data_IF_762970327818
#
_entry.id   IF_762970327818
#
_cell.length_a   1.000
_cell.length_b   1.000
_cell.length_c   1.000
_cell.angle_alpha   90.00
_cell.angle_beta   90.00
_cell.angle_gamma   90.00
#
_symmetry.space_group_name_H-M   'P 1'
#
loop_
_entity.id
_entity.type
_entity.pdbx_description
1 polymer ?
#
# COMPACT_ATOMS: atom_id res chain seq x y z
N UNK A 1 -8.69 29.67 -4.48
CA UNK A 1 -9.93 29.56 -5.61
C UNK A 1 -10.69 28.70 -5.41
N UNK A 2 -11.49 28.74 -5.24
CA UNK A 2 -13.05 27.87 -5.53
C UNK A 2 -13.19 26.94 -6.39
N UNK A 3 -13.74 25.79 -6.34
CA UNK A 3 -14.08 24.93 -7.74
C UNK A 3 -15.31 24.77 -6.89
N UNK A 4 -16.45 23.81 -7.76
CA UNK A 4 -17.82 23.34 -8.21
C UNK A 4 -17.19 22.37 -7.31
N UNK A 5 -18.42 21.83 -6.54
CA UNK A 5 -18.63 20.66 -5.89
C UNK A 5 -19.19 19.84 -5.77
N UNK A 6 -19.47 18.88 -5.90
CA UNK A 6 -20.66 17.57 -6.80
C UNK A 6 -21.64 17.34 -5.69
N UNK A 7 -22.35 17.90 -5.20
CA UNK A 7 -23.49 18.25 -3.48
C UNK A 7 -24.62 18.48 -4.61
N UNK A 8 -26.05 17.73 -4.42
CA UNK A 8 -27.22 17.66 -5.39
C UNK A 8 -26.69 17.72 -6.59
N UNK A 9 -25.43 16.79 -7.27
CA UNK A 9 -25.10 16.81 -7.95
C UNK A 9 -24.59 15.58 -8.89
N UNK A 10 -24.53 14.21 -7.87
CA UNK A 10 -24.14 13.39 -7.82
C UNK A 10 -24.52 12.44 -9.40
N UNK A 11 -25.52 12.55 -9.48
CA UNK A 11 -25.74 11.67 -10.80
C UNK A 11 -25.24 12.20 -11.93
N UNK A 12 -25.81 13.31 -12.08
CA UNK A 12 -25.05 13.91 -13.62
C UNK A 12 -23.90 13.95 -13.76
N UNK A 13 -22.92 14.18 -12.64
CA UNK A 13 -21.62 14.21 -12.72
C UNK A 13 -21.03 12.68 -12.50
N UNK A 14 -21.48 11.95 -12.45
CA UNK A 14 -21.11 10.18 -12.16
C UNK A 14 -21.52 10.22 -14.23
N UNK A 15 -22.78 10.09 -14.70
CA UNK A 15 -23.48 10.54 -16.05
C UNK A 15 -21.98 10.83 -16.74
N UNK A 16 -21.71 12.56 -16.43
CA UNK A 16 -20.65 13.00 -17.20
C UNK A 16 -19.30 12.52 -17.40
N UNK A 17 -18.83 12.12 -15.95
CA UNK A 17 -17.62 11.42 -16.01
C UNK A 17 -17.82 9.48 -17.34
N UNK A 18 -18.62 9.07 -16.64
CA UNK A 18 -19.06 7.65 -18.02
C UNK A 18 -19.19 8.37 -19.20
N UNK A 19 -19.64 9.46 -19.58
CA UNK A 19 -19.90 9.77 -21.50
C UNK A 19 -18.25 10.11 -21.91
N UNK A 20 -17.40 10.83 -20.86
CA UNK A 20 -16.14 11.46 -20.74
C UNK A 20 -15.07 9.92 -21.14
N UNK A 21 -15.29 9.00 -20.46
CA UNK A 21 -14.57 7.26 -20.61
C UNK A 21 -13.76 7.50 -19.01
N UNK A 22 -14.16 8.20 -18.18
CA UNK A 22 -13.28 8.39 -17.26
C UNK A 22 -13.07 7.14 -16.88
N UNK A 23 -11.58 6.65 -16.39
CA UNK A 23 -11.69 5.44 -15.81
C UNK A 23 -10.82 5.12 -14.40
N UNK A 24 -10.97 6.74 -13.55
CA UNK A 24 -10.61 6.41 -11.89
C UNK A 24 -11.06 7.98 -11.41
N UNK A 25 -12.14 8.04 -10.45
CA UNK A 25 -12.51 8.84 -9.90
C UNK A 25 -11.93 8.78 -8.47
N UNK A 26 -11.06 9.87 -8.14
CA UNK A 26 -10.92 10.26 -6.86
C UNK A 26 -12.25 11.26 -6.07
N UNK A 27 -12.69 11.07 -5.04
CA UNK A 27 -13.28 12.15 -4.53
C UNK A 27 -13.06 12.51 -3.07
N UNK A 28 -13.11 13.77 -2.74
CA UNK A 28 -12.72 14.54 -1.68
C UNK A 28 -13.88 15.01 -1.01
N UNK A 29 -14.03 14.84 0.20
CA UNK A 29 -14.86 15.56 1.44
C UNK A 29 -14.97 16.67 2.16
N UNK A 30 -14.14 17.80 1.60
CA UNK A 30 -13.89 19.31 1.75
C UNK A 30 -15.67 20.33 1.79
N UNK A 31 -16.10 20.76 2.87
CA UNK A 31 -16.74 21.54 2.76
C UNK A 31 -18.00 20.99 2.73
N UNK A 32 -17.87 19.56 3.44
CA UNK A 32 -19.82 19.19 3.35
C UNK A 32 -19.63 18.58 5.20
N UNK A 33 -20.89 18.06 5.65
CA UNK A 33 -20.73 17.50 7.09
C UNK A 33 -20.59 16.40 7.20
N UNK A 34 -20.27 15.12 8.50
CA UNK A 34 -20.69 14.25 8.76
C UNK A 34 -21.22 13.21 7.97
N UNK A 35 -22.87 14.01 8.55
CA UNK A 35 -24.26 13.16 7.87
C UNK A 35 -24.36 13.32 6.53
N UNK A 36 -23.75 14.01 5.47
CA UNK A 36 -23.91 14.70 4.02
C UNK A 36 -22.71 13.36 3.68
N UNK A 37 -21.49 13.69 4.06
CA UNK A 37 -20.57 12.44 3.72
C UNK A 37 -20.62 10.99 3.62
N UNK A 38 -21.28 10.69 5.24
CA UNK A 38 -21.66 9.41 5.08
C UNK A 38 -22.86 8.64 4.01
N UNK A 39 -23.34 9.27 3.36
CA UNK A 39 -24.36 9.18 2.87
C UNK A 39 -24.41 9.53 1.28
N UNK A 40 -23.63 10.69 0.69
CA UNK A 40 -23.12 11.07 -0.79
C UNK A 40 -21.91 10.22 -0.74
N UNK A 41 -20.97 9.43 -0.25
CA UNK A 41 -20.07 8.32 -0.62
C UNK A 41 -20.57 7.28 -1.52
N UNK A 42 -21.75 6.52 -0.48
CA UNK A 42 -22.34 5.87 -1.20
C UNK A 42 -23.25 5.90 -2.32
N UNK A 43 -24.36 6.57 -2.16
CA UNK A 43 -24.77 7.53 -3.18
C UNK A 43 -24.21 7.68 -4.54
N UNK A 44 -22.84 8.30 -4.41
CA UNK A 44 -22.14 8.92 -6.11
C UNK A 44 -21.63 7.22 -5.73
N UNK A 45 -21.41 6.49 -5.41
CA UNK A 45 -20.68 5.13 -5.52
C UNK A 45 -22.03 3.99 -6.61
N UNK A 46 -23.03 4.43 -5.90
CA UNK A 46 -24.66 3.72 -6.95
C UNK A 46 -25.06 4.41 -8.40
N UNK A 47 -24.66 6.04 -8.17
CA UNK A 47 -24.75 6.58 -8.78
C UNK A 47 -23.64 6.15 -10.59
N UNK A 48 -22.19 6.06 -10.09
CA UNK A 48 -21.53 5.01 -11.02
C UNK A 48 -21.81 4.26 -11.18
N UNK A 49 -22.15 3.26 -10.43
CA UNK A 49 -22.97 1.78 -10.89
C UNK A 49 -23.95 1.74 -11.94
N UNK A 50 -25.01 2.54 -11.67
CA UNK A 50 -25.81 2.99 -12.79
C UNK A 50 -25.63 3.21 -13.85
N UNK A 51 -25.01 3.77 -14.08
CA UNK A 51 -23.96 4.60 -15.42
C UNK A 51 -23.77 3.40 -16.43
N UNK A 52 -23.96 1.92 -15.80
CA UNK A 52 -23.74 0.80 -16.51
C UNK A 52 -22.27 0.50 -17.29
N UNK A 53 -21.54 1.75 -16.75
CA UNK A 53 -19.88 1.17 -16.77
C UNK A 53 -19.39 0.69 -15.38
N UNK A 54 -18.33 -0.24 -15.67
CA UNK A 54 -18.43 -1.23 -14.55
C UNK A 54 -17.74 -0.56 -13.46
N UNK A 55 -17.79 -0.72 -12.12
CA UNK A 55 -16.66 0.02 -11.04
C UNK A 55 -15.35 -1.42 -10.88
N UNK A 56 -14.50 -1.29 -11.38
CA UNK A 56 -13.35 -1.74 -10.97
C UNK A 56 -12.57 -3.14 -11.75
N UNK A 57 -11.17 -2.96 -12.06
CA UNK A 57 -10.12 -3.92 -12.59
C UNK A 57 -10.28 -5.33 -12.77
N UNK A 58 -10.48 -5.44 -14.46
CA UNK A 58 -9.58 -6.64 -15.07
C UNK A 58 -9.24 -5.95 -16.22
N UNK A 59 -7.83 -5.90 -16.40
CA UNK A 59 -6.95 -5.71 -17.76
C UNK A 59 -6.96 -6.90 -18.49
N UNK A 60 -8.17 -6.97 -18.93
CA UNK A 60 -8.29 -7.82 -19.95
C UNK A 60 -9.61 -8.09 -20.91
N UNK A 61 -11.07 -7.45 -20.30
CA UNK A 61 -12.37 -7.49 -20.97
C UNK A 61 -12.64 -5.95 -21.56
N UNK A 62 -12.99 -5.91 -22.52
CA UNK A 62 -13.83 -5.15 -23.30
C UNK A 62 -14.71 -4.15 -22.38
N UNK A 63 -14.46 -2.91 -21.75
CA UNK A 63 -15.01 -2.33 -21.00
C UNK A 63 -13.77 -2.06 -19.97
N UNK A 64 -13.36 -0.83 -19.81
CA UNK A 64 -12.36 -0.66 -18.76
C UNK A 64 -13.15 0.08 -17.37
N UNK A 65 -12.98 -0.77 -16.14
CA UNK A 65 -14.00 -0.33 -15.04
C UNK A 65 -13.63 0.80 -14.42
N UNK A 66 -14.34 1.11 -13.86
CA UNK A 66 -13.92 2.35 -13.11
C UNK A 66 -13.51 2.69 -12.03
N UNK A 67 -12.14 3.07 -11.55
CA UNK A 67 -11.76 2.86 -10.09
C UNK A 67 -12.61 4.35 -8.97
N UNK A 68 -13.13 3.62 -8.09
CA UNK A 68 -13.62 5.24 -7.37
C UNK A 68 -12.75 4.70 -6.01
N UNK A 69 -11.83 5.75 -6.15
CA UNK A 69 -11.36 6.45 -4.64
C UNK A 69 -11.52 7.84 -3.69
N UNK A 70 -12.24 7.05 -2.39
CA UNK A 70 -12.44 7.94 -1.62
C UNK A 70 -12.04 8.49 -0.87
N UNK A 71 -12.55 9.80 -0.48
CA UNK A 71 -11.07 9.87 0.91
C UNK A 71 -11.84 9.73 2.46
N UNK A 72 -12.49 8.78 2.70
CA UNK A 72 -13.83 9.23 3.50
C UNK A 72 -12.89 8.76 4.84
N UNK A 73 -12.50 7.68 5.21
CA UNK A 73 -11.64 7.74 6.53
C UNK A 73 -11.02 8.75 7.01
N UNK A 74 -10.22 9.25 6.62
CA UNK A 74 -9.79 10.60 6.72
C UNK A 74 -10.73 11.55 7.19
N UNK A 75 -12.03 12.27 6.19
CA UNK A 75 -12.77 12.95 6.93
C UNK A 75 -13.13 12.91 8.40
N UNK A 76 -13.99 11.23 8.46
CA UNK A 76 -14.69 11.16 9.67
C UNK A 76 -13.63 11.14 10.51
N UNK A 77 -12.61 10.50 10.78
CA UNK A 77 -11.57 10.85 11.69
C UNK A 77 -10.60 12.04 11.91
N UNK A 78 -10.19 12.88 11.06
CA UNK A 78 -9.38 13.93 11.40
C UNK A 78 -10.41 15.48 11.12
N UNK A 79 -11.06 15.27 10.81
CA UNK A 79 -12.38 16.69 10.24
C UNK A 79 -13.10 16.55 11.44
N UNK A 80 -13.38 15.28 11.47
CA UNK A 80 -15.03 15.37 12.26
C UNK A 80 -14.57 14.10 13.59
N UNK A 81 -13.41 13.73 13.99
CA UNK A 81 -12.89 13.47 15.01
C UNK A 81 -14.01 11.95 15.85
N UNK A 82 -14.36 11.43 14.89
CA UNK A 82 -15.03 10.17 14.71
C UNK A 82 -14.67 9.01 14.13
N UNK A 83 -14.93 7.55 14.55
CA UNK A 83 -15.02 6.27 14.24
C UNK A 83 -15.15 5.71 12.69
N UNK A 84 -13.91 5.85 11.73
CA UNK A 84 -14.49 5.52 10.65
C UNK A 84 -15.07 4.09 10.10
N UNK A 85 -16.33 3.53 9.43
CA UNK A 85 -17.14 2.43 9.66
C UNK A 85 -16.15 1.70 8.00
N UNK A 86 -15.20 1.13 8.38
CA UNK A 86 -14.24 0.39 7.32
C UNK A 86 -15.07 -1.09 6.71
N UNK A 87 -16.06 -1.29 7.15
CA UNK A 87 -16.86 -2.44 6.82
C UNK A 87 -17.80 -1.87 5.70
N UNK A 88 -18.48 -0.80 5.80
CA UNK A 88 -18.94 0.01 5.02
C UNK A 88 -18.33 0.65 3.97
N UNK A 89 -17.24 1.83 4.12
CA UNK A 89 -16.27 1.72 3.20
C UNK A 89 -15.78 0.59 2.16
N UNK A 90 -15.01 0.21 2.51
CA UNK A 90 -15.25 -1.61 1.85
C UNK A 90 -15.77 -1.87 0.90
N UNK A 91 -17.48 -1.77 1.06
CA UNK A 91 -18.31 -2.18 0.21
C UNK A 91 -18.05 -1.01 -1.39
N UNK A 92 -18.19 -0.05 -0.76
CA UNK A 92 -18.41 1.32 -1.65
C UNK A 92 -17.71 2.13 -2.55
N UNK A 93 -16.10 1.89 -1.67
CA UNK A 93 -14.85 2.60 -2.41
C UNK A 93 -13.90 1.19 -2.80
N UNK A 94 -13.01 1.28 -4.11
CA UNK A 94 -12.33 0.21 -4.23
C UNK A 94 -11.36 0.84 -3.53
N UNK A 95 -10.76 1.88 -3.39
CA UNK A 95 -9.59 2.44 -2.50
C UNK A 95 -10.15 3.16 -1.44
N UNK A 96 -9.44 3.62 -0.14
CA UNK A 96 -9.38 5.08 0.52
C UNK A 96 -8.07 5.42 1.18
N UNK A 97 -8.39 7.11 1.45
CA UNK A 97 -7.03 7.56 1.72
C UNK A 97 -7.45 7.17 3.56
N UNK A 98 -6.90 7.00 4.37
CA UNK A 98 -7.09 6.82 5.81
C UNK A 98 -6.22 7.89 6.68
N UNK A 99 -5.02 8.44 5.47
CA UNK A 99 -4.39 8.99 6.52
C UNK A 99 -4.42 10.71 6.13
N UNK A 100 -3.31 11.64 6.65
CA UNK A 100 -2.96 13.14 6.31
C UNK A 100 -2.03 12.79 4.69
N UNK A 101 -2.66 14.25 4.17
CA UNK A 101 -1.80 14.62 2.48
C UNK A 101 -0.10 14.17 2.73
N UNK A 102 0.17 13.11 2.26
CA UNK A 102 1.47 13.02 1.46
C UNK A 102 2.21 14.26 1.31
N UNK A 103 3.45 15.09 2.02
CA UNK A 103 3.79 16.21 1.67
C UNK A 103 5.39 15.40 1.07
N UNK A 104 5.65 16.54 0.35
CA UNK A 104 7.32 16.56 -0.10
C UNK A 104 8.18 16.41 1.07
N UNK A 105 8.16 15.45 2.04
CA UNK A 105 9.32 15.54 3.21
C UNK A 105 9.11 14.28 3.54
N UNK A 106 10.43 13.85 4.31
CA UNK A 106 10.54 12.41 4.83
C UNK A 106 9.84 12.20 5.87
N UNK A 107 9.54 13.36 7.00
CA UNK A 107 8.58 13.37 8.08
C UNK A 107 7.35 12.78 7.54
N UNK A 108 6.68 13.36 6.28
CA UNK A 108 5.33 12.83 5.85
C UNK A 108 4.86 11.59 5.88
N UNK A 109 6.27 11.23 5.13
CA UNK A 109 6.13 9.46 5.05
C UNK A 109 6.69 8.93 6.06
N UNK A 110 7.58 9.11 6.89
CA UNK A 110 7.62 8.32 8.29
C UNK A 110 6.04 8.54 9.37
N UNK A 111 5.43 9.51 8.80
CA UNK A 111 4.33 9.71 9.68
C UNK A 111 3.15 8.50 9.29
N UNK A 112 2.67 8.92 7.80
CA UNK A 112 2.50 7.44 7.01
C UNK A 112 2.79 6.25 7.58
N UNK A 113 3.90 5.67 7.24
CA UNK A 113 4.67 4.38 7.94
C UNK A 113 3.51 3.91 9.37
N UNK A 114 4.30 5.02 10.68
CA UNK A 114 3.53 4.96 11.66
C UNK A 114 2.21 4.48 11.62
N UNK A 115 1.14 5.39 11.14
CA UNK A 115 -0.19 5.21 11.35
C UNK A 115 -0.48 3.77 10.77
N UNK A 116 -0.28 3.23 9.15
CA UNK A 116 -0.32 2.01 8.53
C UNK A 116 0.35 1.04 9.93
N UNK A 117 1.54 0.87 10.38
CA UNK A 117 1.85 0.31 11.27
C UNK A 117 1.15 0.00 12.52
N UNK A 118 0.78 1.34 13.47
CA UNK A 118 0.04 1.09 14.47
C UNK A 118 -1.55 0.85 14.16
N UNK A 119 -2.03 1.27 13.21
CA UNK A 119 -3.40 0.20 12.89
C UNK A 119 -3.87 -0.61 12.21
N UNK A 120 -2.50 -0.91 11.62
CA UNK A 120 -2.53 -2.66 10.65
C UNK A 120 -3.87 -3.56 11.63
N UNK A 121 -3.92 -3.92 12.78
CA UNK A 121 -5.06 -4.74 13.31
C UNK A 121 -6.83 -4.40 13.06
N UNK A 122 -6.91 -3.07 12.89
CA UNK A 122 -8.19 -2.12 12.26
C UNK A 122 -8.10 -2.39 11.19
N UNK A 123 -6.88 -2.40 9.99
CA UNK A 123 -6.68 -1.93 8.43
C UNK A 123 -7.10 -3.06 8.10
N UNK A 124 -6.25 -4.18 8.23
CA UNK A 124 -5.71 -5.17 7.32
C UNK A 124 -7.29 -5.89 7.30
N UNK A 125 -8.10 -6.18 8.09
CA UNK A 125 -9.05 -7.35 7.59
C UNK A 125 -10.07 -6.60 6.44
N UNK A 126 -10.01 -5.34 6.34
CA UNK A 126 -11.09 -4.41 5.53
C UNK A 126 -10.40 -4.21 4.18
N UNK A 127 -8.68 -4.48 3.79
CA UNK A 127 -8.52 -4.69 2.76
C UNK A 127 -8.07 -6.29 2.15
N UNK A 128 -7.87 -5.81 0.62
CA UNK A 128 -7.87 -7.36 -0.48
C UNK A 128 -8.34 -6.70 -1.68
N UNK A 129 -8.27 -7.63 -2.35
CA UNK A 129 -9.03 -7.77 -4.00
C UNK A 129 -10.00 -6.90 -4.07
N UNK A 130 -9.93 -5.84 -4.60
CA UNK A 130 -10.86 -4.80 -5.02
C UNK A 130 -11.59 -4.03 -4.16
N UNK A 131 -10.62 -3.69 -2.48
CA UNK A 131 -11.00 -3.09 -1.91
C UNK A 131 -9.51 -2.53 -1.01
N UNK A 132 -8.98 -1.36 -1.78
CA UNK A 132 -7.80 -1.08 -0.90
C UNK A 132 -7.22 0.46 0.06
N UNK A 133 -6.36 0.04 0.95
CA UNK A 133 -5.92 0.78 1.92
C UNK A 133 -5.01 1.75 0.39
N UNK A 134 -5.18 2.98 1.02
CA UNK A 134 -4.48 3.91 0.04
C UNK A 134 -3.67 5.28 1.44
N UNK A 135 -2.44 4.75 0.99
CA UNK A 135 -1.39 5.63 1.96
C UNK A 135 -0.75 6.84 1.53
N UNK A 136 -1.26 6.95 0.22
CA UNK A 136 -0.99 8.35 -0.61
C UNK A 136 -0.33 8.42 -1.72
N UNK A 137 0.38 8.86 -2.30
CA UNK A 137 1.18 8.91 -3.43
C UNK A 137 3.00 8.78 -3.19
N UNK A 138 3.18 8.30 -4.18
CA UNK A 138 4.23 8.43 -4.46
C UNK A 138 5.02 9.62 -4.52
N UNK A 139 6.29 9.71 -3.83
CA UNK A 139 6.66 11.70 -4.26
C UNK A 139 8.43 11.50 -5.07
N UNK A 140 8.33 10.51 -6.01
CA UNK A 140 9.66 10.55 -6.66
C UNK A 140 9.67 11.66 -6.87
N UNK A 141 10.99 12.04 -8.03
CA UNK A 141 11.11 13.11 -8.91
C UNK A 141 11.65 14.43 -8.18
N UNK A 142 10.60 14.81 -6.74
CA UNK A 142 11.05 15.67 -6.26
C UNK A 142 12.41 16.40 -6.15
N UNK A 143 13.07 15.25 -5.52
CA UNK A 143 14.64 15.68 -4.94
C UNK A 143 14.27 15.76 -3.52
N UNK A 144 13.59 15.45 -2.82
CA UNK A 144 13.46 16.25 -1.33
C UNK A 144 14.08 14.38 -0.75
N UNK A 145 14.17 13.01 -1.21
CA UNK A 145 14.33 11.89 -0.93
C UNK A 145 16.03 11.46 -1.17
N UNK A 146 16.39 11.06 0.02
CA UNK A 146 18.13 10.13 -0.38
C UNK A 146 17.26 8.98 -1.53
N UNK A 147 18.24 8.28 -1.56
CA UNK A 147 18.08 6.74 -2.40
C UNK A 147 17.34 5.83 -1.27
N UNK A 148 18.11 5.80 -0.19
CA UNK A 148 17.71 4.88 1.34
C UNK A 148 16.46 5.56 1.57
N UNK A 149 15.85 6.80 1.41
CA UNK A 149 14.58 6.87 1.42
C UNK A 149 13.36 6.33 0.99
N UNK A 150 13.78 6.21 -0.53
CA UNK A 150 13.29 6.36 -2.33
C UNK A 150 12.86 4.92 -1.90
N UNK A 151 14.22 3.85 -1.21
CA UNK A 151 13.62 2.27 -1.43
C UNK A 151 12.60 2.27 -0.46
N UNK A 152 12.43 2.72 0.85
CA UNK A 152 11.75 2.66 2.16
C UNK A 152 10.53 2.67 1.81
N UNK A 153 9.95 4.17 1.12
CA UNK A 153 8.88 4.65 0.81
C UNK A 153 8.21 3.57 -0.40
N UNK A 154 9.06 3.10 -1.50
CA UNK A 154 8.11 2.04 -2.52
C UNK A 154 8.47 0.82 -1.93
N UNK A 155 9.24 0.03 -1.14
CA UNK A 155 8.86 -1.21 -0.12
C UNK A 155 8.10 -1.27 1.12
N UNK A 156 8.00 -0.18 1.49
CA UNK A 156 6.69 0.40 2.07
C UNK A 156 5.22 -0.22 1.91
N UNK A 157 5.19 0.52 0.68
CA UNK A 157 3.68 0.56 -0.32
C UNK A 157 3.63 -0.56 -0.67
N UNK A 158 4.67 -0.97 -0.97
CA UNK A 158 4.71 -2.53 -1.89
C UNK A 158 4.16 -3.96 -0.67
N UNK A 159 4.79 -3.64 0.22
CA UNK A 159 3.97 -4.64 1.63
C UNK A 159 3.23 -4.42 1.99
N UNK A 160 2.66 -3.09 1.95
CA UNK A 160 1.32 -2.73 2.36
C UNK A 160 -0.28 -3.23 1.07
N UNK A 161 0.25 -3.66 0.00
CA UNK A 161 -0.57 -3.89 -1.29
C UNK A 161 -0.99 -2.54 -1.59
N UNK A 162 -0.68 -1.63 -1.56
CA UNK A 162 -0.88 -0.01 -1.22
C UNK A 162 -1.24 0.09 -2.98
N UNK A 163 -1.72 1.04 -3.65
CA UNK A 163 -1.99 1.67 -4.80
C UNK A 163 -0.50 2.14 -4.88
N UNK A 164 0.25 2.06 -6.19
CA UNK A 164 1.65 2.61 -6.61
C UNK A 164 1.14 3.56 -7.19
N UNK A 165 0.72 4.76 -7.23
CA UNK A 165 0.59 6.13 -7.70
C UNK A 165 1.54 7.02 -7.63
N UNK A 166 1.98 7.45 -8.71
CA UNK A 166 2.90 8.72 -8.76
C UNK A 166 2.84 10.11 -9.17
N UNK A 167 2.68 10.82 -7.84
CA UNK A 167 2.63 12.33 -8.38
C UNK A 167 3.98 13.20 -8.55
N UNK A 168 4.61 13.65 -9.67
CA UNK A 168 5.60 13.95 -9.85
C UNK A 168 5.70 14.11 -11.30
N UNK A 169 7.08 15.07 -11.73
CA UNK A 169 7.16 15.53 -12.27
C UNK A 169 7.86 14.46 -13.04
N UNK A 170 7.38 13.41 -14.24
CA UNK A 170 8.01 12.14 -14.75
C UNK A 170 9.77 12.63 -15.16
N UNK A 171 9.65 13.87 -15.88
CA UNK A 171 10.94 15.06 -16.30
C UNK A 171 12.19 14.75 -15.35
N UNK A 172 11.41 14.74 -14.33
CA UNK A 172 12.35 14.73 -12.66
C UNK A 172 13.00 13.53 -12.39
N UNK A 173 11.80 12.52 -12.60
CA UNK A 173 12.75 11.13 -12.08
C UNK A 173 14.07 10.79 -12.53
N UNK A 174 14.80 10.67 -10.85
CA UNK A 174 16.32 9.98 -11.75
C UNK A 174 16.23 8.87 -12.10
N UNK A 175 17.19 8.43 -12.62
CA UNK A 175 17.72 6.96 -12.91
C UNK A 175 17.63 6.06 -12.45
N UNK A 176 18.50 6.04 -10.74
CA UNK A 176 17.66 5.32 -9.62
C UNK A 176 16.31 5.02 -9.22
N UNK A 177 15.64 6.52 -9.37
CA UNK A 177 14.26 6.02 -8.82
C UNK A 177 12.85 5.67 -9.57
N UNK A 178 13.54 6.14 -11.03
CA UNK A 178 13.48 4.84 -12.42
C UNK A 178 13.46 3.50 -12.29
N UNK A 179 14.98 2.93 -11.95
CA UNK A 179 15.31 1.72 -12.17
C UNK A 179 14.58 0.94 -10.40
N UNK A 180 14.28 1.65 -9.41
CA UNK A 180 13.54 1.34 -8.37
C UNK A 180 11.83 1.05 -8.62
N UNK A 181 11.06 2.00 -9.85
CA UNK A 181 10.03 1.77 -10.43
C UNK A 181 9.63 1.15 -10.94
N UNK A 182 10.69 0.38 -11.85
CA UNK A 182 10.72 -1.01 -12.76
C UNK A 182 11.27 -1.96 -12.17
N UNK A 183 11.67 -1.87 -10.90
CA UNK A 183 11.65 -3.30 -10.01
C UNK A 183 11.22 -4.21 -10.01
N UNK A 184 11.38 -5.18 -11.23
CA UNK A 184 10.03 -6.57 -10.94
C UNK A 184 9.50 -7.21 -9.85
N UNK A 185 10.81 -7.73 -9.15
CA UNK A 185 10.41 -7.91 -7.96
C UNK A 185 9.53 -6.95 -7.11
N UNK A 186 9.80 -6.04 -6.69
CA UNK A 186 9.01 -5.19 -5.70
C UNK A 186 7.88 -5.11 -6.57
N UNK A 187 7.46 -4.95 -7.49
CA UNK A 187 6.46 -4.58 -8.41
C UNK A 187 5.71 -6.09 -8.31
N UNK A 188 5.84 -7.10 -7.82
CA UNK A 188 5.79 -9.19 -8.25
C UNK A 188 5.30 -8.71 -6.93
N UNK A 189 5.58 -8.08 -5.97
CA UNK A 189 5.27 -8.07 -4.71
C UNK A 189 4.14 -6.81 -4.13
N UNK A 190 4.24 -6.09 -4.76
CA UNK A 190 2.84 -4.90 -4.73
C UNK A 190 1.98 -5.23 -5.50
N UNK A 191 1.54 -6.28 -6.38
CA UNK A 191 1.01 -6.44 -7.28
C UNK A 191 0.12 -8.17 -7.11
N UNK A 192 0.47 -8.52 -6.34
CA UNK A 192 0.08 -10.15 -5.84
C UNK A 192 -1.36 -9.90 -5.91
N UNK A 193 -1.59 -11.45 -6.19
CA UNK A 193 -3.39 -11.20 -6.69
C UNK A 193 -3.74 -11.99 -5.32
N UNK A 194 -3.05 -12.46 -3.77
CA UNK A 194 -3.73 -12.85 -2.79
C UNK A 194 -4.16 -11.23 -2.37
N UNK A 195 -3.61 -9.82 -2.62
CA UNK A 195 -3.67 -8.88 -2.14
C UNK A 195 -4.02 -8.68 -0.95
N UNK A 196 -2.92 -9.19 0.26
CA UNK A 196 -2.66 -9.35 1.83
C UNK A 196 -1.83 -8.38 2.21
N UNK A 197 -1.97 -7.10 2.99
CA UNK A 197 -1.28 -6.06 3.18
C UNK A 197 -0.53 -7.03 4.54
N UNK A 198 0.80 -6.75 4.60
CA UNK A 198 2.08 -7.05 5.50
C UNK A 198 1.71 -6.97 6.47
N UNK A 199 1.82 -7.64 7.54
CA UNK A 199 2.18 -7.86 8.69
C UNK A 199 3.54 -7.23 9.56
N UNK A 200 3.30 -6.20 10.21
CA UNK A 200 4.48 -5.44 11.20
C UNK A 200 4.47 -6.28 12.20
N UNK A 201 6.23 -6.50 12.10
CA UNK A 201 6.50 -7.13 13.71
C UNK A 201 7.83 -5.87 14.34
N UNK A 202 7.56 -5.75 15.62
CA UNK A 202 8.85 -4.73 16.29
C UNK A 202 9.91 -5.44 16.14
N UNK A 203 11.35 -5.31 15.88
CA UNK A 203 12.32 -5.79 16.03
C UNK A 203 12.63 -5.52 17.05
N UNK A 204 13.88 -5.94 17.96
CA UNK A 204 13.99 -5.53 19.32
C UNK A 204 15.12 -4.92 18.94
N UNK A 205 16.11 -5.24 18.85
CA UNK A 205 17.40 -4.83 17.87
C UNK A 205 18.05 -3.66 17.84
N UNK A 206 16.31 -2.76 17.31
CA UNK A 206 16.23 -1.35 16.66
C UNK A 206 15.01 -0.43 17.73
N UNK A 207 15.32 0.93 17.92
CA UNK A 207 14.62 1.64 18.63
C UNK A 207 13.74 2.12 17.38
N UNK A 208 13.93 2.10 16.20
CA UNK A 208 12.50 3.11 15.46
C UNK A 208 12.76 1.70 14.56
N UNK A 209 12.94 0.34 14.43
CA UNK A 209 12.85 -0.77 13.44
C UNK A 209 11.58 -1.29 13.57
N UNK A 210 11.59 -1.87 12.64
CA UNK A 210 10.16 -3.36 12.49
C UNK A 210 10.79 -3.97 10.79
N UNK A 211 10.43 -5.43 10.86
CA UNK A 211 9.94 -6.14 9.87
C UNK A 211 8.49 -6.69 9.43
N UNK A 212 7.94 -5.73 8.52
CA UNK A 212 7.33 -6.31 7.90
C UNK A 212 6.65 -7.64 6.90
N UNK A 213 6.15 -8.68 7.18
CA UNK A 213 5.97 -10.10 6.59
C UNK A 213 5.03 -10.05 5.97
N UNK A 214 4.91 -10.11 4.55
CA UNK A 214 3.52 -10.38 3.68
C UNK A 214 3.66 -11.79 2.81
N UNK A 215 3.11 -12.64 3.46
CA UNK A 215 2.38 -13.95 2.24
C UNK A 215 1.86 -13.28 1.09
N UNK A 216 2.77 -14.33 0.02
CA UNK A 216 2.04 -14.34 -1.47
C UNK A 216 2.43 -14.95 -2.31
N UNK A 217 2.09 -15.35 -3.60
CA UNK A 217 2.23 -16.24 -4.63
C UNK A 217 3.69 -16.19 -5.38
N UNK A 218 4.23 -17.10 -5.43
CA UNK A 218 3.30 -18.41 -5.70
C UNK A 218 3.57 -19.22 -4.19
N UNK A 219 2.94 -20.41 -4.51
CA UNK A 219 2.73 -21.78 -3.06
C UNK A 219 3.45 -22.96 -4.07
N UNK A 220 4.15 -23.40 -2.86
CA UNK A 220 4.48 -24.59 -2.93
C UNK A 220 3.64 -25.65 -2.51
N UNK A 221 2.91 -26.41 -3.72
CA UNK A 221 1.69 -27.85 -3.68
C UNK A 221 0.62 -26.82 -3.30
N UNK A 222 0.44 -25.58 -3.55
CA UNK A 222 -0.69 -24.51 -3.33
C UNK A 222 -1.24 -24.33 -1.70
N UNK A 223 -0.04 -25.03 -0.49
CA UNK A 223 -0.06 -25.16 1.03
C UNK A 223 0.82 -23.69 1.59
N UNK A 224 2.16 -23.97 0.72
CA UNK A 224 2.85 -23.21 1.48
C UNK A 224 3.06 -21.77 0.61
N UNK A 225 2.77 -20.66 1.00
CA UNK A 225 2.87 -19.24 0.42
C UNK A 225 4.78 -18.76 0.39
N UNK A 226 5.18 -18.28 -0.73
CA UNK A 226 6.11 -17.67 -0.46
C UNK A 226 6.20 -16.39 0.41
N UNK A 227 7.06 -15.34 0.88
CA UNK A 227 6.70 -14.47 1.84
C UNK A 227 7.77 -13.73 1.56
N UNK A 228 7.46 -12.41 1.57
CA UNK A 228 8.11 -11.56 1.50
C UNK A 228 8.62 -10.73 3.32
N UNK A 229 10.05 -10.38 3.50
CA UNK A 229 10.68 -9.69 4.28
C UNK A 229 10.76 -8.58 4.13
N UNK A 230 10.63 -7.64 4.92
CA UNK A 230 11.47 -6.05 4.35
C UNK A 230 11.76 -5.38 5.64
N UNK A 231 12.31 -5.40 6.30
CA UNK A 231 13.42 -5.16 7.50
C UNK A 231 13.68 -3.76 7.39
N UNK A 232 12.83 -2.94 7.99
CA UNK A 232 13.47 -1.18 7.60
C UNK A 232 13.92 -0.83 8.69
N UNK A 233 15.32 0.04 8.59
CA UNK A 233 15.61 0.62 10.19
C UNK A 233 15.31 2.21 9.27
N UNK A 234 14.60 2.94 10.86
CA UNK A 234 14.21 4.23 10.75
C UNK A 234 15.10 5.02 12.08
N UNK A 235 16.32 4.47 12.48
CA UNK A 235 17.24 5.07 13.00
C UNK A 235 18.39 5.16 11.61
N UNK A 236 19.14 6.20 12.21
CA UNK A 236 20.49 6.72 12.06
C UNK A 236 21.36 5.94 11.68
N UNK A 237 21.38 4.91 12.75
CA UNK A 237 23.07 3.61 12.94
C UNK A 237 22.28 3.02 11.82
N UNK A 238 23.47 2.00 11.48
CA UNK A 238 22.95 0.87 11.15
C UNK A 238 23.01 0.01 12.14
N UNK A 239 22.17 -1.34 11.87
CA UNK A 239 22.36 -2.11 12.83
C UNK A 239 22.08 -3.67 12.69
N UNK A 240 22.65 -4.89 13.11
CA UNK A 240 22.78 -6.50 12.96
C UNK A 240 21.20 -6.44 13.66
N UNK A 241 20.55 -7.25 12.88
CA UNK A 241 18.92 -7.70 13.34
C UNK A 241 19.27 -8.98 13.25
N UNK A 242 18.83 -10.37 14.09
CA UNK A 242 18.62 -11.87 14.32
C UNK A 242 17.12 -12.08 13.63
N UNK A 243 16.79 -13.16 13.45
CA UNK A 243 15.54 -12.95 13.49
C UNK A 243 15.76 -15.01 13.50
N UNK A 244 14.46 -15.51 14.04
CA UNK A 244 14.25 -16.88 13.60
C UNK A 244 12.49 -16.90 12.85
N UNK A 245 12.64 -17.55 11.56
CA UNK A 245 11.68 -17.95 10.73
C UNK A 245 10.13 -18.25 11.64
N UNK A 246 10.72 -19.31 12.12
CA UNK A 246 9.02 -19.82 13.44
C UNK A 246 8.61 -18.76 14.19
N UNK A 247 9.11 -17.62 14.32
CA UNK A 247 8.43 -16.79 14.68
C UNK A 247 7.41 -16.03 14.20
N UNK A 248 7.51 -16.05 13.03
CA UNK A 248 6.45 -15.44 11.98
C UNK A 248 5.62 -16.30 11.16
N UNK A 249 4.77 -17.20 12.28
CA UNK A 249 4.00 -18.15 11.71
C UNK A 249 4.26 -18.84 10.19
N UNK A 250 5.64 -19.11 9.54
CA UNK A 250 5.49 -19.62 8.73
C UNK A 250 4.69 -20.89 9.32
N UNK A 251 4.74 -21.83 7.83
CA UNK A 251 4.43 -23.50 7.69
C UNK A 251 5.09 -23.93 7.40
N UNK A 252 6.14 -23.63 6.27
CA UNK A 252 7.22 -25.12 5.92
C UNK A 252 8.42 -25.09 6.43
N UNK A 253 8.16 -26.77 6.43
CA UNK A 253 9.49 -26.63 7.78
C UNK A 253 10.57 -27.09 6.39
N UNK A 254 10.34 -27.87 5.42
CA UNK A 254 11.41 -28.01 4.53
C UNK A 254 12.61 -26.88 4.67
N UNK A 255 11.92 -25.60 4.99
CA UNK A 255 12.67 -24.11 4.76
C UNK A 255 12.38 -23.36 3.47
N UNK A 256 13.54 -22.28 3.19
CA UNK A 256 12.84 -21.54 2.04
C UNK A 256 14.18 -21.16 1.43
N UNK A 257 14.36 -20.76 -0.11
CA UNK A 257 15.79 -20.04 -0.80
C UNK A 257 14.89 -18.68 -0.69
N UNK A 258 16.43 -18.12 -0.62
CA UNK A 258 16.36 -16.35 -0.05
C UNK A 258 16.65 -15.68 -1.26
N UNK A 259 15.89 -14.85 -1.73
CA UNK A 259 16.05 -13.68 -2.78
C UNK A 259 15.78 -12.21 -2.30
N UNK A 260 16.93 -11.67 -2.85
CA UNK A 260 17.23 -10.16 -2.69
C UNK A 260 16.70 -9.64 -3.52
N UNK A 261 15.81 -8.39 -3.10
CA UNK A 261 14.47 -8.44 -3.64
C UNK A 261 15.35 -6.99 -4.60
N UNK A 262 16.28 -6.26 -4.25
CA UNK A 262 17.04 -5.17 -4.71
C UNK A 262 17.98 -5.94 -5.51
N UNK A 263 18.95 -6.39 -5.55
CA UNK A 263 20.08 -7.44 -6.37
C UNK A 263 19.39 -8.17 -7.25
N UNK A 264 18.12 -8.53 -7.24
CA UNK A 264 17.67 -10.15 -8.01
C UNK A 264 18.29 -11.44 -7.62
N UNK A 265 19.06 -11.17 -6.28
CA UNK A 265 20.28 -12.81 -6.48
C UNK A 265 19.53 -13.34 -5.37
N UNK A 266 19.96 -15.06 -5.43
CA UNK A 266 19.86 -15.90 -4.61
C UNK A 266 20.95 -15.81 -3.38
N UNK A 267 20.71 -15.58 -2.24
CA UNK A 267 21.58 -15.22 -1.10
C UNK A 267 21.88 -16.39 -0.70
N UNK A 268 21.01 -17.34 -0.17
CA UNK A 268 20.96 -18.54 0.92
C UNK A 268 19.63 -19.76 0.71
N UNK A 269 19.98 -20.64 1.81
CA UNK A 269 18.61 -21.60 1.47
C UNK A 269 18.91 -21.37 3.21
N UNK A 270 17.55 -21.08 3.95
CA UNK A 270 17.38 -21.04 5.86
C UNK A 270 16.23 -22.50 5.64
N UNK A 271 16.72 -22.64 7.17
CA UNK A 271 15.67 -23.42 7.40
C UNK A 271 14.26 -22.84 8.50
N UNK A 272 13.43 -23.75 8.84
CA UNK A 272 12.42 -23.08 9.85
C UNK A 272 12.97 -22.98 11.31
N UNK A 273 13.90 -23.34 11.60
CA UNK A 273 13.92 -23.40 13.05
C UNK A 273 15.50 -22.64 13.24
N UNK A 274 16.01 -22.11 11.79
CA UNK A 274 17.40 -21.39 11.98
C UNK A 274 16.86 -20.10 12.08
N UNK A 275 18.00 -19.41 12.57
CA UNK A 275 18.37 -18.08 13.15
C UNK A 275 18.93 -17.47 11.85
N UNK A 276 18.56 -16.56 11.52
CA UNK A 276 19.43 -15.83 10.24
C UNK A 276 19.16 -14.26 10.39
N UNK A 277 20.55 -13.29 10.71
CA UNK A 277 21.14 -12.12 10.73
C UNK A 277 21.17 -11.30 9.34
N UNK A 278 20.87 -9.79 9.50
CA UNK A 278 20.65 -9.25 8.53
C UNK A 278 21.56 -7.66 9.17
N UNK A 279 21.98 -7.42 8.51
CA UNK A 279 22.88 -5.80 8.57
C UNK A 279 21.66 -4.89 7.95
N UNK A 280 20.89 -4.39 8.18
CA UNK A 280 19.74 -3.14 8.11
C UNK A 280 20.47 -1.68 8.09
N UNK A 281 20.97 -1.05 6.97
CA UNK A 281 21.30 0.09 7.04
C UNK A 281 20.65 1.56 7.62
N UNK A 282 20.90 2.72 8.20
CA UNK A 282 20.20 3.43 8.76
C UNK A 282 19.30 4.15 7.99
N UNK A 283 17.95 4.70 8.48
CA UNK A 283 17.26 5.54 7.53
C UNK A 283 17.25 4.17 5.68
N UNK A 284 16.56 2.77 6.05
CA UNK A 284 16.95 2.06 5.04
C UNK A 284 15.94 0.61 5.30
N UNK A 285 15.92 0.16 4.16
CA UNK A 285 15.62 -1.18 4.05
C UNK A 285 16.51 -2.57 3.32
N UNK A 286 16.11 -3.10 3.91
CA UNK A 286 16.68 -4.61 3.42
C UNK A 286 15.07 -5.56 3.10
N UNK A 287 15.25 -6.10 1.80
CA UNK A 287 13.54 -7.12 1.21
C UNK A 287 14.04 -8.01 0.70
N UNK A 288 13.64 -9.39 1.14
CA UNK A 288 14.06 -10.26 0.40
C UNK A 288 12.81 -11.42 0.46
N UNK A 289 12.76 -12.29 -0.54
CA UNK A 289 11.33 -12.78 -0.78
C UNK A 289 12.08 -14.77 -1.01
N UNK A 290 11.20 -15.02 0.36
CA UNK A 290 11.62 -16.61 0.62
C UNK A 290 10.78 -17.17 -0.18
N UNK A 291 11.25 -18.28 -0.92
CA UNK A 291 10.38 -19.22 -1.80
C UNK A 291 10.64 -20.50 -0.97
N UNK A 292 9.51 -21.18 -0.98
CA UNK A 292 9.72 -22.50 0.02
C UNK A 292 10.24 -23.43 -0.76
N UNK A 293 11.01 -23.76 -0.36
CA UNK A 293 12.34 -25.46 -0.93
C UNK A 293 11.10 -26.46 -0.99
#
# INVERSE_FOLDING_TARGET
MRYPGSYSHLDIDAQTFAEWGVDYLKVDGCFVTEDYLNVGYIDLGLALNRTGRPMVYSCSWPGRPMVYSCSWPYYIEYIHNNKPNYTEISKYCNMWRNYHDVQTSWDAILGIIQHYRSRYKELAPHHGPGHWNDPDMLIFGTGVLTHSQSRVHLAVLAMLSAPILLSCDMKKITPYEKKLLQNLDIIAVAQDPMGIMAQPYKLPDLWNGFVWVKPHLPKKGDQFPSYTFAFVNLDIDESEVSITLSTYHLNNTDGYTVLDVFSGEFIRNVTYYETFEVMVPGVDVIMYTLYPL
#
